data_IF_000851092426
#
_entry.id   IF_000851092426
#
_cell.length_a   1.000
_cell.length_b   1.000
_cell.length_c   1.000
_cell.angle_alpha   90.00
_cell.angle_beta   90.00
_cell.angle_gamma   90.00
#
_symmetry.space_group_name_H-M   'P 1'
#
loop_
_entity.id
_entity.type
_entity.pdbx_description
1 polymer ?
#
# COMPACT_ATOMS: atom_id res chain seq x y z
N UNK A 1 -21.48 -6.93 1.87
CA UNK A 1 -21.16 -5.49 1.98
C UNK A 1 -21.84 -4.59 2.75
N UNK A 2 -21.07 -3.39 3.02
CA UNK A 2 -21.64 -2.67 4.07
C UNK A 2 -22.21 -1.15 3.25
N UNK A 3 -22.90 -0.93 3.64
CA UNK A 3 -23.31 0.55 3.11
C UNK A 3 -22.89 1.66 3.81
N UNK A 4 -22.61 2.87 3.60
CA UNK A 4 -22.06 4.10 4.38
C UNK A 4 -22.70 4.79 3.52
N UNK A 5 -24.18 5.71 3.78
CA UNK A 5 -24.10 7.40 3.68
C UNK A 5 -23.35 8.47 3.97
N UNK A 6 -23.21 9.22 3.13
CA UNK A 6 -22.42 10.34 3.29
C UNK A 6 -23.00 11.88 2.51
N UNK A 7 -23.43 12.61 3.12
CA UNK A 7 -23.53 13.85 2.56
C UNK A 7 -22.60 14.63 2.26
N UNK A 8 -22.79 15.36 0.79
CA UNK A 8 -21.74 15.91 -0.08
C UNK A 8 -22.25 17.35 -0.29
N UNK A 9 -21.20 18.32 -0.09
CA UNK A 9 -21.94 19.42 -0.78
C UNK A 9 -22.33 19.81 -2.49
N UNK A 10 -22.94 20.38 -3.05
CA UNK A 10 -23.11 20.55 -4.42
C UNK A 10 -21.84 20.82 -5.49
N UNK A 11 -20.58 21.41 -4.88
CA UNK A 11 -19.69 21.36 -5.32
C UNK A 11 -18.88 20.04 -5.32
N UNK A 12 -18.65 19.37 -4.49
CA UNK A 12 -18.43 17.92 -4.19
C UNK A 12 -18.95 17.25 -4.97
N UNK A 13 -20.13 16.95 -5.21
CA UNK A 13 -21.39 16.03 -5.51
C UNK A 13 -20.65 16.41 -7.37
N UNK A 14 -21.12 17.59 -7.82
CA UNK A 14 -20.60 18.23 -9.14
C UNK A 14 -19.22 17.26 -9.46
N UNK A 15 -17.80 17.91 -8.91
CA UNK A 15 -16.64 16.95 -8.67
C UNK A 15 -16.23 15.52 -8.98
N UNK A 16 -17.38 14.71 -8.23
CA UNK A 16 -17.66 13.54 -8.07
C UNK A 16 -18.03 13.05 -9.60
N UNK A 17 -19.22 13.54 -9.85
CA UNK A 17 -20.12 13.34 -10.82
C UNK A 17 -19.10 13.68 -12.82
N UNK A 18 -18.21 14.09 -12.56
CA UNK A 18 -17.15 14.60 -13.66
C UNK A 18 -16.21 13.46 -13.78
N UNK A 19 -15.62 13.46 -12.27
CA UNK A 19 -14.78 11.89 -12.40
C UNK A 19 -15.21 10.33 -12.52
N UNK A 20 -16.49 10.31 -12.48
CA UNK A 20 -17.40 9.29 -12.71
C UNK A 20 -17.47 8.87 -14.26
N UNK A 21 -17.63 10.30 -14.99
CA UNK A 21 -18.00 10.85 -16.15
C UNK A 21 -16.80 10.50 -17.13
N UNK A 22 -15.60 10.88 -16.57
CA UNK A 22 -14.57 10.73 -17.47
C UNK A 22 -13.47 9.55 -16.67
N UNK A 23 -13.47 9.29 -16.11
CA UNK A 23 -12.77 8.22 -15.25
C UNK A 23 -13.11 6.60 -15.11
N UNK A 24 -13.96 6.35 -15.84
CA UNK A 24 -14.74 4.82 -16.07
C UNK A 24 -15.22 4.21 -15.12
N UNK A 25 -15.63 5.11 -14.01
CA UNK A 25 -16.31 4.72 -12.93
C UNK A 25 -18.03 4.36 -13.40
N UNK A 26 -18.46 3.22 -12.51
CA UNK A 26 -19.84 2.70 -13.02
C UNK A 26 -20.67 3.72 -12.08
N UNK A 27 -20.20 4.55 -11.08
CA UNK A 27 -20.92 5.48 -10.10
C UNK A 27 -20.43 5.80 -9.19
N UNK A 28 -20.99 6.88 -8.26
CA UNK A 28 -20.30 7.93 -7.35
C UNK A 28 -20.01 7.27 -6.44
N UNK A 29 -20.35 5.99 -5.80
CA UNK A 29 -19.86 5.41 -4.47
C UNK A 29 -19.09 4.16 -5.25
N UNK A 30 -18.67 4.03 -6.24
CA UNK A 30 -17.10 3.19 -6.46
C UNK A 30 -16.31 4.14 -6.13
N UNK A 31 -16.03 5.54 -7.02
CA UNK A 31 -15.32 6.60 -7.55
C UNK A 31 -14.61 6.97 -6.07
N UNK A 32 -15.70 7.05 -4.94
CA UNK A 32 -15.44 7.04 -3.53
C UNK A 32 -14.52 5.94 -2.46
N UNK A 33 -14.72 5.00 -2.95
CA UNK A 33 -14.67 3.41 -2.55
C UNK A 33 -12.90 2.92 -3.02
N UNK A 34 -12.47 4.03 -4.06
CA UNK A 34 -11.37 3.86 -4.61
C UNK A 34 -10.27 4.90 -4.58
N UNK A 35 -11.05 6.12 -4.29
CA UNK A 35 -10.73 7.30 -3.38
C UNK A 35 -10.07 6.81 -1.78
N UNK A 36 -10.93 6.13 -1.31
CA UNK A 36 -10.60 5.49 -0.11
C UNK A 36 -9.72 4.21 -0.13
N UNK A 37 -9.39 3.75 -0.89
CA UNK A 37 -8.18 3.35 -0.85
C UNK A 37 -6.84 3.40 -1.40
N UNK A 38 -6.94 4.49 -2.37
CA UNK A 38 -5.97 5.30 -2.44
C UNK A 38 -5.54 5.48 -0.81
N UNK A 39 -5.93 6.52 -0.58
CA UNK A 39 -5.94 7.48 0.54
C UNK A 39 -5.54 6.66 1.75
N UNK A 40 -6.13 5.34 1.89
CA UNK A 40 -5.12 4.47 2.86
C UNK A 40 -3.62 3.43 2.20
N UNK A 41 -3.50 3.54 1.14
CA UNK A 41 -2.18 3.15 0.59
C UNK A 41 -1.23 4.66 1.01
N UNK A 42 -1.99 5.66 0.94
CA UNK A 42 -1.04 7.10 1.00
C UNK A 42 -0.31 6.92 2.22
N UNK A 43 -1.68 7.08 3.35
CA UNK A 43 -1.40 6.49 4.73
C UNK A 43 -0.38 5.40 5.17
N UNK A 44 -0.62 4.32 4.81
CA UNK A 44 0.37 3.06 5.25
C UNK A 44 1.73 3.56 4.56
N UNK A 45 2.02 3.79 3.02
CA UNK A 45 3.26 4.45 2.41
C UNK A 45 4.26 5.79 3.66
N UNK A 46 3.62 6.77 3.62
CA UNK A 46 3.63 7.81 4.75
C UNK A 46 4.74 6.96 6.21
N UNK A 47 3.48 5.93 7.17
CA UNK A 47 3.54 5.43 8.27
C UNK A 47 4.93 4.90 7.71
N UNK A 48 5.43 4.16 6.98
CA UNK A 48 6.61 3.08 6.57
C UNK A 48 7.90 3.77 6.58
N UNK A 49 7.91 4.94 5.31
CA UNK A 49 9.06 5.76 5.49
C UNK A 49 9.07 6.60 7.11
N UNK A 50 8.40 6.83 7.67
CA UNK A 50 8.59 7.37 9.22
C UNK A 50 9.46 6.26 9.42
N UNK A 51 8.96 5.08 9.82
CA UNK A 51 9.55 4.15 10.24
C UNK A 51 10.94 4.05 9.79
N UNK A 52 10.95 4.26 8.16
CA UNK A 52 12.51 3.94 8.21
C UNK A 52 13.65 4.97 7.89
N UNK A 53 12.92 6.44 8.49
CA UNK A 53 13.63 7.50 8.71
C UNK A 53 13.97 7.29 10.26
N UNK A 54 13.04 6.93 11.28
CA UNK A 54 13.39 6.54 12.81
C UNK A 54 14.03 4.87 13.17
N UNK A 55 14.49 4.23 12.05
CA UNK A 55 14.75 2.74 12.03
C UNK A 55 16.63 3.66 11.96
N UNK A 56 17.02 4.57 11.84
CA UNK A 56 18.57 5.26 11.67
C UNK A 56 19.15 5.00 10.80
N UNK A 57 20.32 5.36 10.50
CA UNK A 57 20.61 5.70 9.30
C UNK A 57 21.28 4.38 8.43
N UNK A 58 20.96 4.09 7.27
CA UNK A 58 21.35 2.90 6.39
C UNK A 58 22.44 2.75 6.50
N UNK A 59 23.24 1.76 6.07
CA UNK A 59 24.22 1.24 5.60
C UNK A 59 24.46 1.45 4.18
N UNK A 60 26.06 1.17 3.42
CA UNK A 60 25.94 0.72 1.92
C UNK A 60 25.15 -0.50 1.60
N UNK A 61 24.50 -0.03 0.49
CA UNK A 61 23.69 -1.13 -0.47
C UNK A 61 24.31 -1.35 -1.40
N UNK A 62 25.82 -1.92 -1.12
CA UNK A 62 26.81 -2.46 -2.41
C UNK A 62 26.35 -3.78 -2.19
N UNK A 63 27.57 -3.95 -3.77
CA UNK A 63 27.56 -5.60 -3.70
C UNK A 63 27.68 -6.52 -3.03
N UNK A 64 28.25 -6.21 -1.83
CA UNK A 64 28.75 -7.13 -0.79
C UNK A 64 27.48 -7.21 0.18
N UNK A 65 26.84 -5.86 0.25
CA UNK A 65 25.32 -6.02 1.11
C UNK A 65 24.00 -6.90 0.50
N UNK A 66 24.11 -7.00 -1.15
CA UNK A 66 23.20 -7.43 -1.76
C UNK A 66 23.60 -9.20 -1.69
N UNK A 67 24.57 -9.61 -1.64
CA UNK A 67 25.47 -10.98 -1.46
C UNK A 67 25.08 -11.76 -0.14
N UNK A 68 25.19 -10.90 0.89
CA UNK A 68 24.53 -11.39 2.23
C UNK A 68 23.26 -11.62 2.13
N UNK A 69 22.44 -10.74 1.98
CA UNK A 69 21.19 -10.62 2.39
C UNK A 69 20.48 -11.74 1.11
N UNK A 70 21.27 -11.66 -0.16
CA UNK A 70 20.35 -13.17 -0.66
C UNK A 70 21.08 -14.57 0.04
N UNK A 71 22.49 -14.78 1.04
CA UNK A 71 22.47 -16.04 1.31
C UNK A 71 21.80 -15.99 2.76
N UNK A 72 21.00 -14.88 3.74
CA UNK A 72 20.64 -14.82 4.62
C UNK A 72 18.73 -15.45 4.10
N UNK A 73 18.73 -15.48 2.83
CA UNK A 73 17.74 -15.47 2.71
C UNK A 73 17.40 -16.93 1.85
N UNK A 74 18.15 -17.61 1.55
CA UNK A 74 18.59 -18.84 0.70
C UNK A 74 18.25 -19.58 2.42
N UNK A 75 19.08 -19.47 3.04
CA UNK A 75 19.27 -19.72 4.22
C UNK A 75 17.94 -20.06 5.40
N UNK A 76 17.33 -19.04 5.11
CA UNK A 76 15.93 -19.26 6.04
C UNK A 76 14.73 -19.66 4.72
N UNK A 77 14.95 -19.83 3.17
CA UNK A 77 13.89 -21.07 2.90
C UNK A 77 14.39 -22.45 3.28
N UNK A 78 15.28 -22.78 3.36
CA UNK A 78 16.02 -24.26 3.59
C UNK A 78 15.79 -24.54 4.81
N UNK A 79 15.98 -23.65 6.01
CA UNK A 79 15.25 -23.90 7.57
C UNK A 79 13.37 -24.29 7.12
N UNK A 80 13.32 -23.39 6.46
CA UNK A 80 11.61 -23.34 6.23
C UNK A 80 11.36 -24.92 5.89
N UNK A 81 11.75 -25.32 4.77
CA UNK A 81 11.71 -26.88 3.80
C UNK A 81 12.12 -27.97 5.20
N UNK A 82 13.28 -27.79 5.83
CA UNK A 82 13.25 -28.67 6.75
C UNK A 82 12.16 -28.95 8.14
N UNK A 83 11.76 -27.31 8.03
CA UNK A 83 10.74 -27.62 9.37
C UNK A 83 9.12 -28.20 8.75
N UNK A 84 9.18 -28.26 7.43
CA UNK A 84 7.85 -28.72 7.18
C UNK A 84 7.71 -30.27 6.46
N UNK A 85 8.72 -30.87 6.69
CA UNK A 85 9.51 -32.51 6.70
C UNK A 85 9.15 -33.18 7.64
N UNK A 86 8.93 -32.69 8.94
CA UNK A 86 8.49 -33.07 9.76
C UNK A 86 7.29 -32.85 10.54
#
# INVERSE_FOLDING_TARGET
>A
MVTMNISLSDALKNFVDEQVSQGGYVSSSEYVRDLLRREQGRLQLRSMLLDGINSGPAGVADDAYFDDLKQKVRKAARRRCEATVE
#
